data_IF_849307053222
#
_entry.id   IF_849307053222
#
_cell.length_a   1.000
_cell.length_b   1.000
_cell.length_c   1.000
_cell.angle_alpha   90.00
_cell.angle_beta   90.00
_cell.angle_gamma   90.00
#
_symmetry.space_group_name_H-M   'P 1'
#
loop_
_entity.id
_entity.type
_entity.pdbx_description
1 polymer ?
#
# COMPACT_ATOMS: atom_id res chain seq x y z
N UNK A 1 4.23 -25.47 3.65
CA UNK A 1 5.33 -24.60 3.91
C UNK A 1 5.76 -23.98 2.67
N UNK A 2 6.53 -22.85 2.26
CA UNK A 2 7.27 -22.23 1.15
C UNK A 2 7.93 -22.19 0.73
N UNK A 3 8.99 -21.99 1.70
CA UNK A 3 10.39 -21.89 1.70
C UNK A 3 11.31 -23.09 2.56
N UNK A 4 12.19 -23.66 2.23
CA UNK A 4 13.28 -24.73 2.75
C UNK A 4 14.15 -24.07 3.74
N UNK A 5 14.64 -22.36 3.10
CA UNK A 5 15.90 -21.99 4.39
C UNK A 5 14.98 -20.89 4.58
N UNK A 6 13.78 -20.85 5.68
CA UNK A 6 13.07 -20.24 6.69
C UNK A 6 14.27 -19.15 7.58
N UNK A 7 15.00 -19.78 7.85
CA UNK A 7 16.02 -19.21 8.76
C UNK A 7 16.79 -18.37 8.89
N UNK A 8 17.00 -18.99 7.01
CA UNK A 8 18.30 -17.56 6.56
C UNK A 8 17.71 -16.78 5.72
N UNK A 9 16.30 -16.53 5.46
CA UNK A 9 15.43 -15.75 4.98
C UNK A 9 15.25 -14.55 6.13
N UNK A 10 14.87 -15.16 7.34
CA UNK A 10 14.72 -14.74 8.73
C UNK A 10 16.33 -13.70 9.05
N UNK A 11 17.16 -14.83 8.99
CA UNK A 11 18.74 -13.42 9.03
C UNK A 11 18.41 -12.42 7.97
N UNK A 12 18.30 -12.50 6.54
CA UNK A 12 18.25 -11.29 5.66
C UNK A 12 17.43 -10.29 6.04
N UNK A 13 16.52 -10.37 6.98
CA UNK A 13 15.17 -9.61 7.33
C UNK A 13 16.03 -9.01 8.77
N UNK A 14 16.77 -9.75 9.24
CA UNK A 14 17.13 -8.88 10.36
C UNK A 14 18.26 -7.83 10.20
N UNK A 15 19.10 -8.52 8.69
CA UNK A 15 20.00 -7.71 8.31
C UNK A 15 19.87 -6.64 8.04
N UNK A 16 18.55 -6.93 7.18
CA UNK A 16 18.07 -5.38 5.66
C UNK A 16 17.30 -4.41 6.69
N UNK A 17 16.55 -4.37 7.85
CA UNK A 17 15.43 -3.63 8.76
C UNK A 17 16.89 -2.95 9.20
N UNK A 18 18.16 -3.41 9.52
CA UNK A 18 19.03 -2.20 10.43
C UNK A 18 18.89 -0.78 9.76
N UNK A 19 19.21 -0.07 10.75
CA UNK A 19 19.61 1.28 10.32
C UNK A 19 20.82 2.26 9.74
N UNK A 20 21.50 1.62 9.46
CA UNK A 20 22.93 1.36 9.00
C UNK A 20 22.90 0.84 7.40
N UNK A 21 22.16 -0.60 6.94
CA UNK A 21 21.42 -1.18 5.86
C UNK A 21 20.54 -0.08 5.11
N UNK A 22 19.63 0.64 5.80
CA UNK A 22 17.97 1.09 5.15
C UNK A 22 19.23 2.33 4.89
N UNK A 23 19.82 2.67 5.87
CA UNK A 23 20.41 4.47 5.24
C UNK A 23 21.13 3.70 3.83
N UNK A 24 21.56 2.73 3.59
CA UNK A 24 22.55 2.79 2.35
C UNK A 24 21.57 1.91 1.09
N UNK A 25 20.49 1.87 1.69
CA UNK A 25 19.23 1.23 0.86
C UNK A 25 18.71 2.88 0.32
N UNK A 26 18.57 3.92 1.35
CA UNK A 26 17.92 5.14 0.80
C UNK A 26 18.82 6.01 0.03
N UNK A 27 20.13 5.64 0.89
CA UNK A 27 21.26 6.35 -0.20
C UNK A 27 21.44 6.17 -2.13
N UNK A 28 21.02 4.57 -1.92
CA UNK A 28 20.94 4.20 -3.23
C UNK A 28 19.37 4.50 -4.24
N UNK A 29 18.57 5.24 -3.42
CA UNK A 29 17.57 5.28 -4.24
C UNK A 29 16.14 4.89 -3.64
N UNK A 30 16.25 3.75 -2.83
CA UNK A 30 15.61 3.39 -2.75
C UNK A 30 14.37 4.21 -1.15
N UNK A 31 13.65 3.67 -0.91
CA UNK A 31 12.63 4.22 0.14
C UNK A 31 12.90 3.45 1.59
N UNK A 32 13.38 3.65 2.87
CA UNK A 32 13.52 3.05 3.83
C UNK A 32 12.14 2.94 5.07
N UNK A 33 12.50 1.65 5.47
CA UNK A 33 11.13 0.97 6.64
C UNK A 33 11.70 1.56 7.58
N UNK A 34 13.43 2.12 7.83
CA UNK A 34 13.61 2.46 9.10
C UNK A 34 12.75 3.89 10.07
N UNK A 35 12.45 4.13 10.88
CA UNK A 35 11.82 5.53 11.44
C UNK A 35 12.76 6.80 11.83
N UNK A 36 14.31 5.66 11.85
CA UNK A 36 15.18 6.95 12.53
C UNK A 36 15.65 7.57 11.13
N UNK A 37 16.21 6.51 10.00
CA UNK A 37 16.54 7.06 8.98
C UNK A 37 15.85 8.06 7.65
N UNK A 38 13.99 7.36 8.06
CA UNK A 38 13.16 7.92 7.48
C UNK A 38 13.17 9.52 7.98
N UNK A 39 12.93 10.04 9.19
CA UNK A 39 13.13 11.08 9.74
C UNK A 39 14.18 11.76 9.56
N UNK A 40 15.39 11.26 9.34
CA UNK A 40 17.17 11.89 9.71
C UNK A 40 17.09 13.11 8.37
N UNK A 41 17.34 13.97 8.95
CA UNK A 41 17.78 15.22 7.69
C UNK A 41 18.50 14.92 6.52
N UNK A 42 19.38 13.41 6.66
CA UNK A 42 20.08 13.03 5.48
C UNK A 42 19.06 12.77 4.51
N UNK A 43 18.11 11.60 4.88
CA UNK A 43 17.17 11.11 4.32
C UNK A 43 16.25 12.47 3.76
N UNK A 44 15.92 13.35 4.26
CA UNK A 44 14.53 14.04 3.78
C UNK A 44 15.23 15.56 2.97
N UNK A 45 16.80 15.55 2.48
CA UNK A 45 17.05 16.80 1.78
C UNK A 45 17.83 15.80 1.03
N UNK A 46 18.11 13.98 0.93
CA UNK A 46 18.94 13.80 -0.50
C UNK A 46 17.88 14.17 -1.66
N UNK A 47 17.07 14.05 -1.65
CA UNK A 47 15.66 13.86 -3.06
C UNK A 47 14.59 15.37 -2.62
N UNK A 48 14.87 16.64 -4.07
CA UNK A 48 13.34 17.34 -3.77
C UNK A 48 12.33 16.63 -3.09
N UNK A 49 12.03 15.26 -3.55
CA UNK A 49 10.36 14.98 -3.14
C UNK A 49 10.82 14.04 -1.46
N UNK A 50 11.66 13.60 -1.32
CA UNK A 50 11.92 12.79 0.32
C UNK A 50 11.12 13.62 1.34
N UNK A 51 11.38 14.87 1.24
CA UNK A 51 10.36 15.64 2.52
C UNK A 51 9.11 15.01 2.53
N UNK A 52 8.46 15.54 0.91
CA UNK A 52 6.69 15.46 0.95
C UNK A 52 6.38 14.25 1.03
N UNK A 53 7.15 12.87 1.12
CA UNK A 53 7.41 11.22 1.65
C UNK A 53 7.33 11.34 2.95
N UNK A 54 8.26 12.07 3.33
CA UNK A 54 8.10 11.93 4.96
C UNK A 54 6.63 11.98 5.15
N UNK A 55 6.19 13.34 5.31
CA UNK A 55 5.31 14.14 4.87
C UNK A 55 4.06 13.70 4.95
N UNK A 56 3.76 12.31 4.00
CA UNK A 56 2.58 11.73 3.71
C UNK A 56 2.21 10.82 4.60
N UNK A 57 3.57 9.82 4.94
CA UNK A 57 3.52 8.83 6.11
C UNK A 57 3.03 8.75 7.16
N UNK A 58 2.25 10.78 7.77
CA UNK A 58 1.80 10.61 8.71
C UNK A 58 0.01 10.91 7.94
N UNK A 59 -0.20 10.83 6.88
CA UNK A 59 -1.80 11.29 6.03
C UNK A 59 -1.93 9.70 5.85
N UNK A 60 -1.30 9.07 5.58
CA UNK A 60 -1.36 7.25 4.45
C UNK A 60 -2.23 6.66 5.41
N UNK A 61 -3.50 5.95 5.00
CA UNK A 61 -4.29 5.57 5.75
C UNK A 61 -3.94 3.77 4.88
N UNK A 62 -3.58 3.06 6.12
CA UNK A 62 -3.43 1.76 5.45
C UNK A 62 -4.93 1.27 5.02
N UNK A 63 -4.13 0.57 3.20
CA UNK A 63 -4.92 -0.52 2.63
C UNK A 63 -5.36 -1.33 2.24
N UNK A 64 -4.78 -2.47 3.26
CA UNK A 64 -4.25 -3.83 3.24
C UNK A 64 -5.46 -4.40 4.22
N UNK A 65 -6.77 -3.98 4.51
CA UNK A 65 -7.32 -4.67 6.07
C UNK A 65 -7.99 -5.19 5.91
N UNK A 66 -8.36 -5.98 4.67
CA UNK A 66 -8.52 -7.25 4.47
C UNK A 66 -8.25 -8.18 3.81
N UNK A 67 -8.32 -9.59 3.87
CA UNK A 67 -7.68 -10.53 2.77
C UNK A 67 -8.50 -10.43 1.37
N UNK A 68 -9.78 -9.67 1.10
CA UNK A 68 -10.67 -9.96 -0.40
C UNK A 68 -9.92 -8.73 -1.11
N UNK A 69 -8.82 -7.53 -0.22
CA UNK A 69 -8.49 -6.36 -1.12
C UNK A 69 -8.28 -6.70 -2.20
N UNK A 70 -7.71 -7.85 -3.19
CA UNK A 70 -7.95 -7.89 -4.53
C UNK A 70 -9.16 -7.99 -5.27
N UNK A 71 -9.75 -8.77 -4.56
CA UNK A 71 -11.52 -8.87 -5.16
C UNK A 71 -11.82 -7.46 -5.51
N UNK A 72 -11.96 -6.52 -4.23
CA UNK A 72 -12.92 -5.15 -3.83
C UNK A 72 -11.68 -4.00 -4.88
N UNK A 73 -10.88 -4.04 -4.99
CA UNK A 73 -9.61 -3.59 -6.03
C UNK A 73 -10.02 -4.22 -7.86
N UNK A 74 -10.18 -4.82 -7.98
CA UNK A 74 -10.77 -5.82 -9.29
C UNK A 74 -12.10 -4.90 -9.72
N UNK A 75 -12.92 -4.83 -8.81
CA UNK A 75 -14.51 -4.31 -8.98
C UNK A 75 -14.07 -2.47 -8.99
N UNK A 76 -13.57 -2.06 -8.30
CA UNK A 76 -13.00 -1.14 -8.20
C UNK A 76 -12.94 -0.32 -9.62
N UNK A 77 -12.00 -0.96 -10.21
CA UNK A 77 -11.59 -0.66 -11.54
C UNK A 77 -12.79 -0.88 -13.02
N UNK A 78 -13.51 -1.99 -12.63
CA UNK A 78 -14.62 -2.66 -13.51
C UNK A 78 -15.78 -1.47 -13.72
N UNK A 79 -15.73 -0.96 -12.08
CA UNK A 79 -17.25 -0.21 -11.86
C UNK A 79 -16.53 1.56 -12.49
N UNK A 80 -15.29 1.74 -12.52
CA UNK A 80 -15.11 3.19 -12.53
C UNK A 80 -14.29 3.76 -13.72
N UNK A 81 -14.23 2.64 -14.91
CA UNK A 81 -12.85 2.31 -15.89
C UNK A 81 -14.15 2.70 -16.82
N UNK A 82 -15.14 2.59 -17.24
CA UNK A 82 -16.05 2.81 -18.25
C UNK A 82 -16.59 4.25 -18.16
N UNK A 83 -16.99 5.17 -16.75
CA UNK A 83 -17.04 5.89 -16.22
C UNK A 83 -16.09 7.47 -16.86
N UNK A 84 -15.54 7.15 -16.26
CA UNK A 84 -14.16 8.22 -16.76
C UNK A 84 -13.79 7.87 -18.36
N UNK A 85 -13.28 6.85 -18.84
CA UNK A 85 -13.12 6.54 -20.29
C UNK A 85 -14.23 7.05 -20.92
N UNK A 86 -14.91 6.66 -20.66
CA UNK A 86 -16.52 6.19 -21.46
C UNK A 86 -17.55 7.72 -21.47
N UNK A 87 -17.50 8.01 -20.28
CA UNK A 87 -18.53 8.88 -19.42
C UNK A 87 -19.62 8.22 -19.15
N UNK A 88 -19.82 6.83 -19.46
CA UNK A 88 -20.96 6.24 -18.90
C UNK A 88 -21.64 6.44 -17.51
N UNK A 89 -22.62 6.89 -17.54
CA UNK A 89 -23.39 6.92 -15.98
C UNK A 89 -22.85 8.07 -15.77
N UNK A 90 -23.50 8.06 -14.41
CA UNK A 90 -23.42 9.30 -13.37
C UNK A 90 -21.92 8.83 -12.47
N UNK A 91 -21.42 9.51 -11.88
CA UNK A 91 -20.52 9.55 -10.30
C UNK A 91 -21.19 8.54 -9.36
N UNK A 92 -22.91 8.95 -9.00
CA UNK A 92 -23.14 8.37 -8.17
C UNK A 92 -23.80 7.55 -8.51
N UNK A 93 -24.03 6.67 -9.53
CA UNK A 93 -24.27 5.32 -9.84
C UNK A 93 -23.59 4.11 -10.11
N UNK A 94 -22.37 4.96 -10.07
CA UNK A 94 -20.88 4.16 -10.57
C UNK A 94 -20.65 3.53 -8.70
N UNK A 95 -20.31 4.76 -7.83
CA UNK A 95 -19.94 4.71 -6.50
C UNK A 95 -21.09 3.81 -5.74
N UNK A 96 -22.60 3.78 -6.28
CA UNK A 96 -23.34 3.12 -5.35
C UNK A 96 -23.33 1.83 -5.83
N UNK A 97 -23.05 1.15 -6.96
CA UNK A 97 -23.02 0.35 -7.59
C UNK A 97 -21.79 -0.43 -7.30
N UNK A 98 -20.49 0.16 -7.13
CA UNK A 98 -19.62 -0.39 -6.21
C UNK A 98 -19.80 -0.98 -4.87
N UNK A 99 -20.21 0.37 -4.13
CA UNK A 99 -20.54 0.00 -2.46
C UNK A 99 -21.17 -1.19 -2.29
N UNK A 100 -22.24 -1.56 -3.66
CA UNK A 100 -23.20 -2.52 -3.84
C UNK A 100 -22.56 -4.04 -3.62
N UNK A 101 -21.41 -4.05 -5.09
CA UNK A 101 -20.29 -5.21 -5.19
C UNK A 101 -19.51 -5.66 -3.50
N UNK A 102 -18.80 -4.09 -3.54
CA UNK A 102 -18.21 -4.67 -2.08
C UNK A 102 -19.10 -4.72 -0.25
N UNK A 103 -19.98 -4.44 -0.64
CA UNK A 103 -21.12 -5.17 0.61
C UNK A 103 -21.35 -6.43 0.13
N UNK A 104 -21.57 -6.96 -1.32
CA UNK A 104 -21.54 -8.45 -1.21
C UNK A 104 -20.38 -9.44 -0.96
N UNK A 105 -19.07 -8.56 -1.37
CA UNK A 105 -18.29 -9.41 -1.04
C UNK A 105 -17.66 -9.92 0.31
N UNK A 106 -17.99 -8.37 1.15
CA UNK A 106 -18.24 -8.48 2.74
C UNK A 106 -18.92 -9.03 3.11
N UNK A 107 -20.08 -9.59 2.74
CA UNK A 107 -20.78 -10.61 3.09
C UNK A 107 -20.69 -11.89 2.71
N UNK A 108 -20.24 -12.20 1.89
CA UNK A 108 -19.77 -13.42 1.07
C UNK A 108 -18.28 -14.08 1.68
N UNK A 109 -17.63 -13.28 2.68
CA UNK A 109 -16.76 -13.72 2.78
C UNK A 109 -16.78 -13.38 5.02
N UNK A 110 -17.78 -13.40 4.78
CA UNK A 110 -18.70 -12.94 6.73
C UNK A 110 -18.16 -11.80 7.48
N UNK A 111 -17.62 -10.99 6.61
CA UNK A 111 -16.75 -9.97 7.20
C UNK A 111 -18.10 -8.60 7.65
N UNK A 112 -18.98 -8.85 7.45
CA UNK A 112 -20.57 -7.87 8.10
C UNK A 112 -21.29 -8.91 8.32
N UNK A 113 -22.40 -8.29 9.43
CA UNK A 113 -23.30 -9.17 10.04
C UNK A 113 -24.54 -8.90 9.42
#
# INVERSE_FOLDING_TARGET
SYSENQEEAMKFLEWFIKDDTQKKWAELGGYTASAKVLESPEFQNATPYNKAFYETMFKVKDFWATPEYAELLIQMNQRVYPYITGGQGTAKEVLDALAADWNATFKKYNRVK
#
